data_IF_068977740572
#
_entry.id   IF_068977740572
#
_cell.length_a   1.000
_cell.length_b   1.000
_cell.length_c   1.000
_cell.angle_alpha   90.00
_cell.angle_beta   90.00
_cell.angle_gamma   90.00
#
_symmetry.space_group_name_H-M   'P 1'
#
loop_
_entity.id
_entity.type
_entity.pdbx_description
1 polymer ?
#
# COMPACT_ATOMS: atom_id res chain seq x y z
N UNK A 1 -3.38 13.46 -4.91
CA UNK A 1 -2.27 14.55 -5.20
C UNK A 1 -2.51 15.79 -5.79
N UNK A 2 -3.54 16.03 -6.64
CA UNK A 2 -3.84 17.37 -6.54
C UNK A 2 -4.31 18.41 -5.51
N UNK A 3 -4.95 17.74 -4.46
CA UNK A 3 -5.55 18.61 -3.15
C UNK A 3 -4.18 18.99 -2.66
N UNK A 4 -3.20 18.07 -3.12
CA UNK A 4 -1.54 18.58 -2.14
C UNK A 4 -0.99 19.81 -3.04
N UNK A 5 -1.34 19.98 -4.88
CA UNK A 5 -0.69 20.17 -5.36
C UNK A 5 0.86 19.73 -5.63
N UNK A 6 0.46 18.23 -5.95
CA UNK A 6 2.36 17.75 -6.14
C UNK A 6 1.65 16.93 -7.18
N UNK A 7 2.77 16.90 -8.03
CA UNK A 7 3.07 15.66 -9.03
C UNK A 7 2.99 14.35 -8.48
N UNK A 8 2.67 13.52 -9.84
CA UNK A 8 2.96 12.23 -9.05
C UNK A 8 2.82 11.30 -10.22
N UNK A 9 3.57 10.23 -9.90
CA UNK A 9 3.73 8.94 -11.40
C UNK A 9 2.39 7.73 -11.20
N UNK A 10 2.02 7.59 -12.56
CA UNK A 10 1.08 7.11 -13.02
C UNK A 10 1.16 5.26 -12.01
N UNK A 11 2.44 4.92 -12.53
CA UNK A 11 2.72 3.55 -12.30
C UNK A 11 3.93 3.14 -11.05
N UNK A 12 4.31 4.21 -10.53
CA UNK A 12 5.04 4.41 -9.95
C UNK A 12 5.03 4.86 -8.54
N UNK A 13 6.22 4.70 -7.47
CA UNK A 13 6.39 4.98 -6.11
C UNK A 13 6.82 6.12 -5.88
N UNK A 14 6.45 7.17 -5.45
CA UNK A 14 6.29 8.41 -5.14
C UNK A 14 6.59 8.26 -3.32
N UNK A 15 7.67 9.36 -2.99
CA UNK A 15 7.61 9.49 -1.58
C UNK A 15 7.40 11.09 -1.23
N UNK A 16 6.63 11.36 -0.27
CA UNK A 16 6.31 12.19 0.05
C UNK A 16 6.79 12.72 1.92
N UNK A 17 7.56 13.67 2.04
CA UNK A 17 7.42 13.89 3.26
C UNK A 17 7.40 15.07 3.62
N UNK A 18 6.65 15.86 4.93
CA UNK A 18 6.00 16.96 5.26
C UNK A 18 5.40 17.84 4.28
N UNK A 19 4.18 17.23 3.79
CA UNK A 19 3.38 17.55 2.41
C UNK A 19 4.47 18.37 1.36
N UNK A 20 5.42 17.47 1.05
CA UNK A 20 6.51 17.81 -0.01
C UNK A 20 6.81 16.80 -0.93
N UNK A 21 6.74 16.76 -2.03
CA UNK A 21 7.15 15.35 -2.83
C UNK A 21 8.73 15.50 -2.85
N UNK A 22 9.38 14.28 -1.93
CA UNK A 22 10.70 14.26 -1.71
C UNK A 22 11.57 13.31 -3.12
N UNK A 23 10.90 12.40 -3.50
CA UNK A 23 11.49 11.76 -4.76
C UNK A 23 10.30 11.36 -5.24
N UNK A 24 10.11 10.54 -6.92
CA UNK A 24 9.43 10.03 -7.78
C UNK A 24 10.39 8.77 -8.49
N UNK A 25 8.76 8.21 -8.86
CA UNK A 25 9.06 6.88 -9.56
C UNK A 25 10.12 5.33 -9.37
N UNK A 26 10.34 5.63 -7.65
CA UNK A 26 11.63 5.11 -7.27
C UNK A 26 11.32 3.59 -7.32
N UNK A 27 12.62 2.98 -7.52
CA UNK A 27 12.73 1.40 -7.39
C UNK A 27 13.06 1.11 -5.42
N UNK A 28 13.08 -0.37 -5.63
CA UNK A 28 13.53 -0.87 -4.57
C UNK A 28 14.35 -0.42 -3.01
N UNK A 29 15.76 -0.32 -4.22
CA UNK A 29 17.28 0.46 -3.71
C UNK A 29 16.77 1.57 -3.28
N UNK A 30 16.10 2.65 -4.14
CA UNK A 30 15.96 3.78 -3.36
C UNK A 30 14.95 4.56 -2.41
N UNK A 31 13.93 3.28 -2.11
CA UNK A 31 12.77 3.43 -1.22
C UNK A 31 13.86 3.13 0.11
N UNK A 32 14.54 1.98 -0.13
CA UNK A 32 14.72 1.40 1.43
C UNK A 32 16.28 2.39 1.64
N UNK A 33 16.86 2.93 0.71
CA UNK A 33 17.73 4.39 1.74
C UNK A 33 17.11 5.18 1.63
N UNK A 34 15.93 5.61 1.11
CA UNK A 34 14.97 6.95 1.52
C UNK A 34 14.32 6.76 2.39
N UNK A 35 14.06 5.34 3.52
CA UNK A 35 12.72 5.03 4.18
C UNK A 35 13.71 4.73 5.55
N UNK A 36 15.21 4.37 5.19
CA UNK A 36 16.12 3.98 6.16
C UNK A 36 16.24 4.74 7.99
N UNK A 37 16.09 4.18 8.56
CA UNK A 37 15.87 4.72 10.35
C UNK A 37 14.98 6.04 10.18
N UNK A 38 13.99 6.27 9.51
CA UNK A 38 12.66 7.07 9.58
C UNK A 38 11.29 6.46 9.46
N UNK A 39 10.40 6.66 10.30
CA UNK A 39 9.11 6.39 10.62
C UNK A 39 8.69 7.11 8.98
N UNK A 40 8.02 6.08 7.99
CA UNK A 40 7.14 5.86 6.41
C UNK A 40 6.13 5.08 6.87
N UNK A 41 4.79 5.56 6.21
CA UNK A 41 3.98 4.72 5.64
C UNK A 41 3.88 4.21 4.57
N UNK A 42 3.12 3.22 4.19
CA UNK A 42 2.53 2.70 2.93
C UNK A 42 1.30 3.26 2.47
N UNK A 43 0.90 3.73 1.21
CA UNK A 43 -0.56 4.03 0.93
C UNK A 43 -0.97 3.39 0.27
N UNK A 44 -1.83 2.49 0.10
CA UNK A 44 -1.93 1.15 -0.87
C UNK A 44 -3.20 1.60 -1.62
N UNK A 45 -4.01 0.64 -2.46
CA UNK A 45 -5.20 0.50 -3.11
C UNK A 45 -5.21 -0.56 -3.57
N UNK A 46 -6.09 -1.83 -3.55
CA UNK A 46 -6.30 -2.77 -4.04
C UNK A 46 -6.59 -2.68 -5.58
N UNK A 47 -5.93 -3.50 -6.44
CA UNK A 47 -6.14 -3.47 -7.88
C UNK A 47 -7.69 -3.82 -7.86
N UNK A 48 -8.62 -3.17 -9.29
CA UNK A 48 -9.93 -3.51 -8.98
C UNK A 48 -9.95 -4.37 -9.38
N UNK A 49 -11.07 -4.55 -9.05
CA UNK A 49 -11.34 -6.42 -9.64
C UNK A 49 -10.91 -7.77 -9.48
N UNK A 50 -9.69 -7.40 -8.67
CA UNK A 50 -8.71 -8.78 -8.35
C UNK A 50 -8.54 -8.74 -6.81
N UNK A 51 -8.49 -7.38 -6.33
CA UNK A 51 -8.44 -7.51 -4.79
C UNK A 51 -6.93 -7.49 -4.07
N UNK A 52 -6.08 -7.77 -5.05
CA UNK A 52 -4.47 -7.78 -4.38
C UNK A 52 -4.05 -6.09 -4.23
N UNK A 53 -3.88 -6.62 -2.90
CA UNK A 53 -3.33 -5.17 -2.01
C UNK A 53 -1.40 -4.96 -2.36
N UNK A 54 -0.96 -6.11 -2.44
CA UNK A 54 0.53 -6.01 -2.64
C UNK A 54 0.25 -7.73 -3.70
N UNK A 55 1.34 -7.58 -4.87
CA UNK A 55 1.25 -8.39 -5.74
C UNK A 55 2.78 -8.18 -6.56
N UNK A 56 3.33 -9.68 -6.82
CA UNK A 56 4.73 -9.86 -7.69
C UNK A 56 4.93 -9.14 -8.97
N UNK A 57 4.18 -8.33 -9.31
CA UNK A 57 4.21 -6.76 -10.54
C UNK A 57 4.78 -5.71 -9.46
N UNK A 58 4.25 -5.43 -8.42
CA UNK A 58 5.09 -4.17 -8.03
C UNK A 58 6.04 -4.24 -7.03
N UNK A 59 7.23 -4.89 -7.48
CA UNK A 59 8.43 -5.04 -6.63
C UNK A 59 9.21 -3.63 -6.10
N UNK A 60 8.66 -2.76 -6.23
CA UNK A 60 9.12 -1.25 -5.75
C UNK A 60 8.84 -1.73 -4.23
N UNK A 61 7.51 -1.96 -3.53
CA UNK A 61 6.62 -2.23 -2.50
C UNK A 61 7.44 -4.04 -2.17
N UNK A 62 8.66 -3.84 -2.04
CA UNK A 62 9.21 -5.79 -2.30
C UNK A 62 8.96 -5.76 -0.95
N UNK A 63 9.14 -7.30 -0.22
CA UNK A 63 8.97 -7.89 1.19
C UNK A 63 10.08 -7.13 2.02
N UNK A 64 11.31 -6.60 1.35
CA UNK A 64 12.16 -5.85 2.15
C UNK A 64 11.88 -4.46 2.85
N UNK A 65 10.83 -3.93 1.39
CA UNK A 65 10.66 -2.60 2.17
C UNK A 65 9.38 -2.58 3.08
N UNK A 66 8.67 -3.64 3.03
CA UNK A 66 7.39 -3.94 4.04
C UNK A 66 7.76 -4.15 5.14
N UNK A 67 8.63 -5.18 5.20
CA UNK A 67 9.02 -5.23 6.55
C UNK A 67 10.26 -4.12 7.43
N UNK A 68 10.40 -3.64 6.67
CA UNK A 68 11.41 -2.25 6.89
C UNK A 68 10.45 -1.17 7.92
N UNK A 69 9.43 -0.94 6.62
CA UNK A 69 8.35 0.24 6.75
C UNK A 69 7.49 -0.45 8.45
N UNK A 70 6.99 -1.52 8.33
CA UNK A 70 6.47 -2.55 9.58
C UNK A 70 4.83 -2.45 8.93
N UNK A 71 4.18 -4.01 9.22
CA UNK A 71 2.57 -4.01 9.01
C UNK A 71 1.67 -2.98 9.28
N UNK A 72 1.80 -2.68 10.44
CA UNK A 72 1.17 -2.08 10.93
C UNK A 72 0.91 -0.67 10.58
N UNK A 73 1.82 -0.07 9.65
CA UNK A 73 2.34 1.34 8.95
C UNK A 73 1.71 1.26 7.50
N UNK A 74 1.32 0.40 7.36
CA UNK A 74 0.61 -0.39 5.68
C UNK A 74 -1.08 0.29 6.01
N UNK A 75 -1.29 1.51 5.10
CA UNK A 75 -2.42 1.95 5.17
C UNK A 75 -3.39 1.62 3.77
N UNK A 76 -4.74 1.03 4.05
CA UNK A 76 -4.78 0.36 2.78
C UNK A 76 -6.37 1.17 3.04
N UNK A 77 -6.29 1.92 1.15
CA UNK A 77 -7.25 2.43 1.06
C UNK A 77 -8.27 2.34 -0.36
N UNK A 78 -9.55 2.45 -0.07
CA UNK A 78 -10.33 1.81 -1.15
C UNK A 78 -11.84 2.68 -1.06
N UNK A 79 -12.42 2.76 -2.08
CA UNK A 79 -13.83 3.63 -2.28
C UNK A 79 -15.16 2.09 -1.81
N UNK A 80 -15.88 2.37 -0.76
CA UNK A 80 -16.77 1.50 -0.74
C UNK A 80 -17.57 0.79 -2.65
N UNK A 81 -17.21 1.48 -3.57
CA UNK A 81 -18.05 0.82 -4.81
C UNK A 81 -16.58 0.17 -5.30
N UNK A 82 -15.29 0.08 -5.07
CA UNK A 82 -14.30 -0.76 -5.31
C UNK A 82 -14.28 -1.88 -4.37
N UNK A 83 -14.43 -1.89 -3.08
CA UNK A 83 -14.86 -3.17 -2.33
C UNK A 83 -15.87 -3.49 -2.79
N UNK A 84 -17.30 -3.10 -2.91
CA UNK A 84 -18.47 -3.77 -3.63
C UNK A 84 -17.90 -4.78 -4.43
N UNK A 85 -17.41 -4.17 -5.16
CA UNK A 85 -16.86 -4.91 -6.75
C UNK A 85 -16.27 -6.39 -6.34
N UNK A 86 -15.83 -6.43 -5.38
CA UNK A 86 -15.47 -7.65 -5.45
C UNK A 86 -15.99 -9.23 -4.60
N UNK A 87 -17.28 -8.44 -4.88
CA UNK A 87 -18.11 -9.44 -4.55
C UNK A 87 -18.01 -9.75 -2.92
N UNK A 88 -17.79 -9.06 -2.05
CA UNK A 88 -17.20 -9.52 -0.62
C UNK A 88 -15.95 -10.75 -0.32
N UNK A 89 -15.75 -10.78 -1.62
CA UNK A 89 -14.16 -11.82 -1.59
C UNK A 89 -13.13 -10.81 -0.76
N UNK A 90 -11.53 -11.62 -0.04
CA UNK A 90 -11.01 -11.22 0.78
C UNK A 90 -10.01 -10.65 0.15
N UNK A 91 -9.49 -9.64 0.67
CA UNK A 91 -8.84 -8.82 -0.32
C UNK A 91 -7.19 -9.98 -0.20
N UNK A 92 -6.18 -10.01 -1.33
CA UNK A 92 -5.45 -10.69 -1.66
C UNK A 92 -3.89 -10.17 -1.55
N UNK A 93 -3.00 -10.77 -1.08
CA UNK A 93 -1.69 -10.70 -1.18
C UNK A 93 -0.50 -12.08 -1.49
N UNK A 94 0.19 -11.28 -2.42
CA UNK A 94 1.60 -12.28 -2.76
C UNK A 94 2.97 -11.48 -3.25
N UNK A 95 3.24 -11.45 -2.18
CA UNK A 95 4.46 -10.40 -2.41
C UNK A 95 5.68 -11.67 -2.37
N UNK A 96 5.36 -12.68 -2.84
CA UNK A 96 6.93 -13.69 -3.44
C UNK A 96 7.62 -14.34 -2.22
N UNK A 97 6.98 -13.53 -0.72
CA UNK A 97 7.74 -13.95 0.42
C UNK A 97 6.28 -14.26 1.39
N UNK A 98 6.74 -15.71 2.03
CA UNK A 98 5.48 -16.41 2.60
C UNK A 98 5.67 -15.82 4.29
N UNK A 99 6.90 -15.47 4.81
CA UNK A 99 6.71 -14.31 5.69
C UNK A 99 6.02 -13.18 5.84
N UNK A 100 6.23 -12.43 4.53
CA UNK A 100 5.63 -11.10 4.93
C UNK A 100 3.85 -11.32 4.18
N UNK A 101 3.90 -11.99 3.08
CA UNK A 101 1.91 -12.60 3.44
C UNK A 101 1.44 -13.13 4.57
N UNK A 102 2.21 -13.89 5.52
CA UNK A 102 1.82 -14.31 6.72
C UNK A 102 1.72 -13.35 7.29
N UNK A 103 2.76 -11.80 7.65
CA UNK A 103 2.36 -10.84 8.67
C UNK A 103 1.21 -9.95 8.14
N UNK A 104 0.67 -9.99 6.55
CA UNK A 104 -0.48 -9.21 5.84
C UNK A 104 -1.49 -9.98 6.51
N UNK A 105 -1.69 -10.97 6.18
CA UNK A 105 -2.72 -11.84 6.62
C UNK A 105 -3.67 -11.38 7.57
N UNK A 106 -5.24 -12.00 7.53
CA UNK A 106 -6.12 -11.22 8.58
C UNK A 106 -6.65 -10.58 8.53
N UNK A 107 -7.70 -9.62 9.96
CA UNK A 107 -8.11 -8.63 9.47
C UNK A 107 -7.02 -7.38 9.50
N UNK A 108 -7.98 -6.47 8.50
CA UNK A 108 -7.32 -5.19 8.64
C UNK A 108 -8.13 -4.26 8.12
N UNK A 109 -7.83 -2.83 8.44
CA UNK A 109 -8.45 -1.77 8.56
C UNK A 109 -8.06 -1.18 7.17
N UNK A 110 -9.61 -0.47 6.10
CA UNK A 110 -9.54 -0.02 5.33
C UNK A 110 -10.11 1.03 5.32
N UNK A 111 -9.75 2.07 4.75
CA UNK A 111 -9.86 3.81 5.25
C UNK A 111 -10.97 3.88 3.73
N UNK A 112 -12.17 3.91 3.58
CA UNK A 112 -13.35 3.83 2.87
C UNK A 112 -14.06 5.28 2.83
N UNK A 113 -13.74 6.08 3.41
CA UNK A 113 -13.75 7.65 3.17
C UNK A 113 -13.21 8.76 4.46
N UNK A 114 -13.65 9.93 4.21
CA UNK A 114 -13.00 10.77 5.45
C UNK A 114 -13.55 10.37 6.99
N UNK A 115 -12.59 9.94 7.50
CA UNK A 115 -13.38 9.32 9.37
C UNK A 115 -13.60 8.54 9.04
N UNK A 116 -14.16 7.14 7.99
CA UNK A 116 -14.52 5.97 7.54
C UNK A 116 -13.79 5.25 7.46
N UNK A 117 -13.87 3.61 8.32
CA UNK A 117 -12.95 2.80 8.01
C UNK A 117 -14.11 1.23 8.08
N UNK A 118 -13.28 0.35 7.29
CA UNK A 118 -14.41 -0.94 6.93
C UNK A 118 -13.07 -2.21 7.89
N UNK A 119 -13.49 -3.18 8.53
CA UNK A 119 -12.83 -3.94 8.36
C UNK A 119 -12.73 -4.97 7.29
N UNK A 120 -11.57 -5.08 6.85
CA UNK A 120 -11.77 -6.42 5.63
C UNK A 120 -10.83 -7.67 6.33
N UNK A 121 -11.16 -9.08 5.11
CA UNK A 121 -10.33 -10.26 5.66
C UNK A 121 -9.01 -9.97 4.62
N UNK A 122 -7.89 -10.19 4.49
CA UNK A 122 -6.77 -9.92 3.71
C UNK A 122 -6.38 -11.91 3.75
N UNK A 123 -6.38 -13.01 2.69
CA UNK A 123 -5.67 -14.02 2.58
C UNK A 123 -4.37 -14.00 1.93
#
# INVERSE_FOLDING_TARGET
MERLSLKNTLLGIDIIQNGRLVAMDLNENQILGLVNDKMAKIIVTPIGGQGYIFGRGNQQLSPNVIKKVGVENVIVIATQNKLSSLKREPLLVDTGDTEVDNMLRGYMSVVTGYREKMIYMVV
#
